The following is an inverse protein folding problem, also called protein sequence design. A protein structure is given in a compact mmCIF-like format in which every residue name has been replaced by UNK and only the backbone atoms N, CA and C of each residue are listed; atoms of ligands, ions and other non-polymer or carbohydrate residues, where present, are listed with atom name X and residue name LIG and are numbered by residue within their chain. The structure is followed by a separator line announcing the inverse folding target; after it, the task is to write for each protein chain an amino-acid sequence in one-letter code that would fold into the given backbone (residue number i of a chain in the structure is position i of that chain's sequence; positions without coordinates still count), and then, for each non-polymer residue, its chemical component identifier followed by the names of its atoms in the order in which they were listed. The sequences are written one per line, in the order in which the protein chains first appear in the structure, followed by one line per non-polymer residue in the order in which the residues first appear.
data_IF_184696765430
#
_entry.id   IF_184696765430
#
_cell.length_a   1.000
_cell.length_b   1.000
_cell.length_c   1.000
_cell.angle_alpha   90.00
_cell.angle_beta   90.00
_cell.angle_gamma   90.00
#
_symmetry.space_group_name_H-M   'P 1'
#
loop_
_entity.id
_entity.type
_entity.pdbx_description
1 polymer ?
#
# COMPACT_ATOMS: atom_id res chain seq x y z
N UNK A 1 -13.28 18.78 -20.38
CA UNK A 1 -13.02 16.70 -20.40
C UNK A 1 -12.23 16.77 -19.22
N UNK A 2 -12.79 16.84 -17.95
CA UNK A 2 -12.44 16.65 -16.61
C UNK A 2 -11.56 15.07 -16.22
N UNK A 3 -12.20 13.73 -17.11
CA UNK A 3 -11.78 13.08 -17.09
C UNK A 3 -10.30 12.70 -17.53
N UNK A 4 -10.20 13.54 -18.92
CA UNK A 4 -8.59 13.45 -19.56
C UNK A 4 -7.66 13.35 -19.09
N UNK A 5 -7.51 14.85 -18.09
CA UNK A 5 -6.76 15.62 -17.19
C UNK A 5 -7.00 14.87 -15.73
N UNK A 6 -7.98 13.99 -15.45
CA UNK A 6 -8.07 13.10 -14.20
C UNK A 6 -6.51 12.03 -14.60
N UNK A 7 -7.20 11.55 -15.69
CA UNK A 7 -6.58 9.93 -16.47
C UNK A 7 -4.58 10.65 -16.59
N UNK A 8 -4.63 11.91 -16.90
CA UNK A 8 -3.04 11.95 -17.58
C UNK A 8 -2.50 12.67 -16.32
N UNK A 9 -3.15 12.82 -14.99
CA UNK A 9 -2.29 12.98 -13.72
C UNK A 9 -2.15 11.64 -12.91
N UNK A 10 -3.08 11.01 -12.90
CA UNK A 10 -3.13 10.01 -12.55
C UNK A 10 -2.03 8.44 -13.56
N UNK A 11 -1.55 8.64 -14.93
CA UNK A 11 -0.80 7.99 -15.51
C UNK A 11 1.09 8.68 -15.28
N UNK A 12 0.77 9.91 -15.16
CA UNK A 12 2.29 10.65 -14.30
C UNK A 12 2.59 10.30 -13.03
N UNK A 13 1.69 10.08 -12.23
CA UNK A 13 2.05 9.05 -10.79
C UNK A 13 2.79 8.36 -11.00
N UNK A 14 4.04 7.76 -10.14
CA UNK A 14 4.72 6.37 -9.79
C UNK A 14 3.47 5.77 -9.27
N UNK A 15 3.15 4.67 -9.99
CA UNK A 15 2.00 3.64 -9.41
C UNK A 15 2.85 2.39 -8.82
N UNK A 16 2.77 2.15 -7.58
CA UNK A 16 3.62 0.67 -7.05
C UNK A 16 2.59 0.12 -7.55
N UNK A 17 3.40 -1.16 -8.23
CA UNK A 17 2.31 -2.43 -8.64
C UNK A 17 2.81 -3.62 -8.22
N UNK A 18 2.48 -3.56 -6.70
CA UNK A 18 2.59 -5.40 -6.46
C UNK A 18 1.73 -6.39 -6.66
N UNK A 19 2.52 -7.43 -7.12
CA UNK A 19 2.05 -8.06 -8.05
C UNK A 19 2.32 -9.59 -7.57
N UNK A 20 1.19 -11.25 -7.45
CA UNK A 20 0.99 -12.08 -6.93
C UNK A 20 1.55 -12.66 -5.98
N UNK A 21 1.00 -11.71 -4.82
CA UNK A 21 1.37 -11.52 -3.35
C UNK A 21 -0.42 -12.39 -3.04
N UNK A 22 0.55 -13.50 -2.13
CA UNK A 22 -0.12 -14.41 -1.10
C UNK A 22 0.15 -14.05 0.13
N UNK A 23 -0.79 -14.01 1.07
CA UNK A 23 -0.82 -13.86 2.27
C UNK A 23 -1.61 -15.26 2.76
N UNK A 24 -0.86 -15.79 3.81
CA UNK A 24 -0.99 -17.90 4.66
C UNK A 24 -2.03 -17.29 5.76
N UNK A 25 -2.54 -18.43 6.18
CA UNK A 25 -3.31 -18.20 7.00
C UNK A 25 -3.16 -17.32 8.34
N UNK A 26 -3.98 -16.80 8.50
CA UNK A 26 -3.87 -15.65 10.12
C UNK A 26 -2.77 -14.61 9.58
N UNK A 27 -2.63 -14.62 8.62
CA UNK A 27 -1.02 -13.95 7.98
C UNK A 27 -1.47 -12.11 8.65
N UNK A 28 -1.04 -11.37 8.48
CA UNK A 28 -0.87 -10.21 8.53
C UNK A 28 0.05 -9.40 7.60
N UNK A 29 -0.61 -8.41 6.60
CA UNK A 29 0.51 -7.44 5.77
C UNK A 29 -0.51 -6.27 6.06
N UNK A 30 1.11 -5.30 5.79
CA UNK A 30 0.60 -3.69 5.57
C UNK A 30 1.11 -3.26 4.06
N UNK A 31 0.48 -2.81 3.36
CA UNK A 31 1.27 -2.16 2.21
C UNK A 31 0.96 -0.49 2.38
N UNK A 32 2.20 0.43 2.45
CA UNK A 32 2.40 1.49 2.86
C UNK A 32 2.47 2.33 1.72
N UNK A 33 2.20 2.96 1.11
CA UNK A 33 2.97 4.91 0.01
C UNK A 33 2.94 6.17 0.86
N UNK A 34 3.68 6.66 0.14
CA UNK A 34 3.73 8.01 0.23
C UNK A 34 2.58 8.44 -0.02
N UNK A 35 1.94 9.82 0.29
CA UNK A 35 0.42 10.41 0.38
C UNK A 35 0.82 10.85 -1.39
N UNK A 36 -0.11 11.25 -2.17
CA UNK A 36 0.27 11.17 -3.86
C UNK A 36 0.82 10.19 -4.41
N UNK A 37 0.69 8.91 -4.10
CA UNK A 37 1.25 7.36 -4.12
C UNK A 37 0.05 6.45 -4.58
N UNK A 38 0.19 6.17 -5.93
CA UNK A 38 -1.02 5.11 -6.37
C UNK A 38 -0.57 3.29 -5.61
N UNK A 39 -1.49 2.79 -5.73
CA UNK A 39 -1.10 1.20 -5.94
C UNK A 39 -2.36 0.73 -6.53
N UNK A 40 -1.39 0.34 -7.56
CA UNK A 40 -2.15 -1.07 -8.52
C UNK A 40 -1.89 -2.36 -8.18
N UNK A 41 -2.52 -2.99 -7.11
CA UNK A 41 -2.38 -4.16 -6.46
C UNK A 41 -3.21 -5.01 -7.38
N UNK A 42 -2.34 -6.32 -7.78
CA UNK A 42 -2.47 -7.34 -8.88
C UNK A 42 -2.57 -9.13 -8.35
N UNK A 43 -3.85 -10.01 -8.57
CA UNK A 43 -3.67 -11.47 -8.27
C UNK A 43 -3.02 -11.46 -6.99
N UNK A 44 -3.77 -10.82 -5.92
CA UNK A 44 -3.91 -11.34 -4.98
C UNK A 44 -4.44 -12.09 -4.12
N UNK A 45 -4.12 -12.87 -3.37
CA UNK A 45 -4.73 -14.23 -2.71
C UNK A 45 -4.53 -13.85 -0.91
N UNK A 46 -5.72 -13.97 -0.38
CA UNK A 46 -5.71 -13.65 0.91
C UNK A 46 -6.45 -15.01 1.64
N UNK A 47 -5.65 -15.75 2.06
CA UNK A 47 -6.32 -17.09 3.61
C UNK A 47 -6.83 -16.72 4.53
N UNK A 48 -7.26 -17.79 4.82
CA UNK A 48 -8.34 -17.87 5.84
C UNK A 48 -7.70 -16.80 7.56
N UNK A 49 -8.47 -15.78 8.23
CA UNK A 49 -8.19 -15.86 9.14
C UNK A 49 -7.16 -14.47 8.78
N UNK A 50 -6.76 -14.12 7.46
CA UNK A 50 -5.69 -13.23 7.31
C UNK A 50 -6.31 -11.48 7.27
N UNK A 51 -5.04 -10.64 7.60
CA UNK A 51 -5.43 -9.51 7.39
C UNK A 51 -4.79 -8.74 6.36
N UNK A 52 -5.15 -8.03 5.66
CA UNK A 52 -4.12 -6.55 4.73
C UNK A 52 -4.86 -5.35 4.38
N UNK A 53 -3.92 -4.64 5.34
CA UNK A 53 -4.03 -2.71 6.09
C UNK A 53 -3.54 -2.36 4.40
N UNK A 54 -3.75 -1.68 3.57
CA UNK A 54 -3.98 -0.43 2.93
C UNK A 54 -3.76 1.11 3.47
N UNK A 55 -2.72 1.53 3.23
CA UNK A 55 -2.30 2.98 3.83
C UNK A 55 -1.55 3.89 2.79
N UNK A 56 -1.87 5.30 2.77
CA UNK A 56 -0.92 6.23 2.22
C UNK A 56 -1.29 7.12 3.66
N UNK A 57 0.52 7.77 3.75
CA UNK A 57 0.52 8.51 4.76
C UNK A 57 1.80 9.31 4.08
N UNK A 58 2.04 10.33 5.12
CA UNK A 58 3.00 11.12 4.88
C UNK A 58 4.72 10.39 5.02
N UNK A 59 5.91 10.37 4.92
CA UNK A 59 6.91 9.62 4.97
C UNK A 59 7.55 10.09 6.65
N UNK A 60 6.87 11.23 7.17
CA UNK A 60 7.77 11.30 8.35
C UNK A 60 6.80 10.45 9.56
N UNK A 61 5.33 9.97 9.37
CA UNK A 61 4.40 9.05 9.77
C UNK A 61 4.88 7.89 9.64
N UNK A 62 5.68 7.12 8.31
CA UNK A 62 6.13 5.94 7.65
C UNK A 62 7.22 6.01 8.68
N UNK A 63 8.51 6.73 9.08
CA UNK A 63 9.67 6.88 9.57
C UNK A 63 9.29 6.67 10.83
N UNK A 64 8.25 7.10 11.80
CA UNK A 64 7.38 7.13 13.29
C UNK A 64 7.06 6.09 13.42
N UNK A 65 6.31 5.40 12.47
CA UNK A 65 6.01 4.02 12.59
C UNK A 65 6.99 2.76 12.32
N UNK A 66 8.00 2.78 12.06
CA UNK A 66 9.01 1.87 11.76
C UNK A 66 9.56 2.30 13.22
N UNK A 67 9.94 3.07 13.65
CA UNK A 67 10.52 2.99 15.31
C UNK A 67 9.73 2.74 16.35
N UNK A 68 8.39 3.08 16.38
CA UNK A 68 7.43 2.52 17.07
C UNK A 68 7.49 1.18 17.17
N UNK A 69 7.77 0.29 15.89
CA UNK A 69 7.37 -1.10 16.08
C UNK A 69 9.25 -1.75 16.57
N UNK A 70 9.94 -0.93 16.22
CA UNK A 70 11.34 -1.50 16.52
C UNK A 70 11.81 -1.46 18.19
N UNK A 71 11.01 -0.05 18.83
CA UNK A 71 10.82 -0.21 20.39
C UNK A 71 10.42 -0.97 20.90
N UNK A 72 8.93 -1.64 20.73
CA UNK A 72 8.25 -3.09 20.87
C UNK A 72 9.08 -4.17 21.21
N UNK A 73 9.76 -4.54 20.43
CA UNK A 73 11.06 -5.38 20.70
C UNK A 73 12.00 -5.63 21.43
#
# INVERSE_FOLDING_TARGET
AICSNASEIASSEKVHVPEDITIAKNGQQMLIATLGKLFDVKRIKISEGAVQMVASTSNASVQELFKSYHNER
#
